data_IF_737543966509
#
_entry.id   IF_737543966509
#
_cell.length_a   1.000
_cell.length_b   1.000
_cell.length_c   1.000
_cell.angle_alpha   90.00
_cell.angle_beta   90.00
_cell.angle_gamma   90.00
#
_symmetry.space_group_name_H-M   'P 1'
#
loop_
_entity.id
_entity.type
_entity.pdbx_description
1 polymer ?
#
# COMPACT_ATOMS: atom_id res chain seq x y z
N UNK A 1 12.94 -0.93 -30.49
CA UNK A 1 11.49 -1.14 -30.48
C UNK A 1 11.54 -2.18 -29.42
N UNK A 2 10.93 -1.40 -28.42
CA UNK A 2 10.49 -2.67 -26.69
C UNK A 2 9.45 -2.90 -27.02
N UNK A 3 8.90 -4.10 -27.23
CA UNK A 3 7.66 -5.14 -26.88
C UNK A 3 6.98 -5.17 -25.69
N UNK A 4 6.17 -4.00 -25.77
CA UNK A 4 5.00 -3.99 -24.38
C UNK A 4 4.46 -5.32 -24.02
N UNK A 5 4.67 -6.05 -23.45
CA UNK A 5 4.29 -7.29 -22.36
C UNK A 5 2.66 -7.04 -22.44
N UNK A 6 1.99 -7.07 -23.04
CA UNK A 6 0.25 -6.76 -22.30
C UNK A 6 0.04 -8.14 -21.68
N UNK A 7 0.14 -8.20 -20.52
CA UNK A 7 -0.53 -9.34 -19.59
C UNK A 7 -1.92 -8.93 -19.78
N UNK A 8 -2.45 -10.53 -20.16
CA UNK A 8 -3.87 -10.40 -20.39
C UNK A 8 -4.54 -11.32 -18.79
N UNK A 9 -5.22 -10.36 -18.24
CA UNK A 9 -6.04 -10.51 -17.28
C UNK A 9 -7.47 -11.49 -18.20
N UNK A 10 -7.84 -12.58 -17.38
CA UNK A 10 -9.17 -13.03 -17.84
C UNK A 10 -9.94 -12.42 -17.53
N UNK A 11 -10.77 -12.24 -18.63
CA UNK A 11 -11.89 -11.26 -18.84
C UNK A 11 -13.35 -11.84 -18.52
N UNK A 12 -13.39 -12.05 -17.19
CA UNK A 12 -14.81 -11.81 -16.89
C UNK A 12 -15.39 -10.46 -17.72
N UNK A 13 -16.01 -10.71 -18.90
CA UNK A 13 -16.96 -10.24 -19.76
C UNK A 13 -17.94 -8.91 -19.41
N UNK A 14 -18.24 -9.79 -17.76
CA UNK A 14 -19.87 -8.77 -17.44
C UNK A 14 -19.06 -7.81 -16.27
N UNK A 15 -18.04 -7.71 -15.84
CA UNK A 15 -17.43 -6.66 -14.76
C UNK A 15 -17.34 -5.45 -15.58
N UNK A 16 -17.54 -4.21 -14.91
CA UNK A 16 -16.36 -3.08 -15.87
C UNK A 16 -15.36 -2.84 -15.11
N UNK A 17 -15.11 -2.43 -16.25
CA UNK A 17 -13.52 -1.82 -16.05
C UNK A 17 -13.39 -0.16 -16.13
N UNK A 18 -12.72 0.34 -14.17
CA UNK A 18 -12.56 1.42 -13.98
C UNK A 18 -10.93 1.94 -13.87
N UNK A 19 -10.52 3.23 -14.36
CA UNK A 19 -9.58 3.76 -14.03
C UNK A 19 -9.96 4.97 -12.95
N UNK A 20 -9.02 4.90 -11.62
CA UNK A 20 -9.62 5.74 -10.60
C UNK A 20 -7.94 6.69 -10.35
N UNK A 21 -8.18 8.50 -10.66
CA UNK A 21 -7.47 8.93 -9.99
C UNK A 21 -7.64 9.41 -8.91
N UNK A 22 -6.66 8.92 -7.18
CA UNK A 22 -6.77 9.42 -6.51
C UNK A 22 -5.99 9.83 -5.90
N UNK A 23 -5.98 10.27 -4.32
CA UNK A 23 -4.79 10.61 -3.61
C UNK A 23 -5.14 10.00 -2.11
N UNK A 24 -4.49 10.62 -1.01
CA UNK A 24 -4.64 10.23 -0.33
C UNK A 24 -6.17 9.84 0.65
N UNK A 25 -6.11 10.36 1.96
CA UNK A 25 -7.40 9.51 2.83
C UNK A 25 -8.67 10.33 2.28
N UNK A 26 -9.46 11.07 1.56
CA UNK A 26 -10.44 11.13 0.83
C UNK A 26 -10.93 9.92 0.15
N UNK A 27 -9.93 9.37 -0.43
CA UNK A 27 -10.86 8.36 -1.26
C UNK A 27 -10.75 7.18 -0.28
N UNK A 28 -10.32 7.15 0.85
CA UNK A 28 -10.53 5.63 1.65
C UNK A 28 -11.97 5.46 1.81
N UNK A 29 -12.55 5.75 1.75
CA UNK A 29 -14.24 5.51 2.13
C UNK A 29 -14.61 4.75 0.42
N UNK A 30 -14.11 5.04 -0.67
CA UNK A 30 -14.62 4.98 -1.45
C UNK A 30 -14.00 3.50 -2.18
N UNK A 31 -12.98 3.21 -1.40
CA UNK A 31 -12.15 2.02 -2.13
C UNK A 31 -12.79 0.80 -1.70
N UNK A 32 -13.18 0.85 -0.23
CA UNK A 32 -14.35 -0.67 0.42
C UNK A 32 -14.96 -0.97 -0.59
N UNK A 33 -16.24 0.54 -1.34
CA UNK A 33 -17.11 0.40 -1.71
C UNK A 33 -16.89 -0.66 -3.11
N UNK A 34 -15.73 -0.02 -3.87
CA UNK A 34 -15.63 -0.16 -4.96
C UNK A 34 -15.05 -1.98 -5.02
N UNK A 35 -14.44 -2.28 -4.00
CA UNK A 35 -14.24 -3.93 -4.16
C UNK A 35 -15.29 -4.66 -3.97
N UNK A 36 -16.63 -4.21 -3.81
CA UNK A 36 -18.20 -5.01 -3.88
C UNK A 36 -18.36 -4.43 -5.40
N UNK A 37 -18.47 -3.22 -6.31
CA UNK A 37 -18.58 -3.34 -7.58
C UNK A 37 -18.01 -3.97 -8.46
N UNK A 38 -16.58 -3.81 -8.43
CA UNK A 38 -15.66 -4.93 -9.60
C UNK A 38 -14.34 -4.85 -8.85
N UNK A 39 -13.86 -6.20 -9.16
CA UNK A 39 -12.35 -6.40 -9.55
C UNK A 39 -11.56 -5.52 -10.21
N UNK A 40 -12.35 -5.14 -11.15
CA UNK A 40 -11.46 -4.63 -12.35
C UNK A 40 -10.87 -3.22 -11.44
N UNK A 41 -10.21 -2.36 -11.20
CA UNK A 41 -9.91 -1.51 -10.45
C UNK A 41 -8.07 -1.11 -10.83
N UNK A 42 -7.99 0.10 -11.92
CA UNK A 42 -6.87 0.60 -11.64
C UNK A 42 -6.31 2.39 -11.29
N UNK A 43 -5.91 1.75 -10.06
CA UNK A 43 -5.93 2.91 -9.36
C UNK A 43 -4.01 4.33 -9.96
N UNK A 44 -4.40 5.36 -10.07
CA UNK A 44 -3.20 5.86 -10.31
C UNK A 44 -3.10 6.84 -9.40
N UNK A 45 -2.13 6.76 -8.76
CA UNK A 45 -1.78 8.13 -7.21
C UNK A 45 -0.57 8.90 -7.49
N UNK A 46 -0.43 10.06 -7.21
CA UNK A 46 0.44 10.92 -7.04
C UNK A 46 1.64 10.38 -6.03
N UNK A 47 3.12 10.48 -6.39
CA UNK A 47 3.90 10.17 -5.93
C UNK A 47 4.89 11.74 -5.12
N UNK A 48 3.84 12.35 -5.48
CA UNK A 48 4.64 14.05 -5.29
C UNK A 48 4.36 14.45 -3.47
N UNK A 49 4.05 13.45 -2.66
CA UNK A 49 3.44 13.66 -1.32
C UNK A 49 4.51 14.00 -0.84
N UNK A 50 4.65 15.18 0.02
CA UNK A 50 5.74 15.61 1.08
C UNK A 50 5.27 15.58 2.85
N UNK A 51 4.17 15.16 2.87
CA UNK A 51 3.57 14.80 4.46
C UNK A 51 4.33 13.81 5.15
N UNK A 52 4.34 14.53 6.44
CA UNK A 52 4.20 13.50 7.38
C UNK A 52 5.71 12.17 7.30
N UNK A 53 5.51 11.45 7.94
CA UNK A 53 6.40 10.09 7.30
C UNK A 53 7.00 9.91 6.36
N UNK A 54 6.18 10.49 5.27
CA UNK A 54 6.27 10.39 3.40
C UNK A 54 7.56 11.42 3.26
N UNK A 55 7.63 12.38 3.89
CA UNK A 55 8.79 13.57 3.64
C UNK A 55 9.67 13.20 4.19
N UNK A 56 9.68 12.62 5.65
CA UNK A 56 11.04 12.28 6.56
C UNK A 56 11.82 10.87 5.89
N UNK A 57 11.28 9.90 5.08
CA UNK A 57 11.36 8.65 4.31
C UNK A 57 12.36 9.45 2.97
N UNK A 58 11.70 10.24 2.37
CA UNK A 58 12.20 10.58 1.28
C UNK A 58 13.17 11.83 1.03
N UNK A 59 13.36 12.44 2.53
CA UNK A 59 14.05 13.53 3.21
C UNK A 59 15.68 12.52 2.94
N UNK A 60 15.46 11.56 3.59
CA UNK A 60 16.81 10.44 4.42
C UNK A 60 16.98 9.89 3.03
N UNK A 61 16.32 9.04 2.22
CA UNK A 61 16.63 7.68 1.61
C UNK A 61 16.62 8.21 -0.14
N UNK A 62 15.80 9.28 -0.26
CA UNK A 62 15.19 9.63 -1.49
C UNK A 62 14.18 9.06 -2.25
N UNK A 63 13.57 9.33 -3.48
CA UNK A 63 12.62 8.62 -4.10
C UNK A 63 11.56 8.65 -4.34
N UNK A 64 10.82 8.78 -5.00
CA UNK A 64 9.15 8.81 -5.02
C UNK A 64 8.73 9.02 -3.53
N UNK A 65 7.31 9.63 -3.14
CA UNK A 65 7.01 9.38 -1.98
C UNK A 65 5.63 8.20 -2.13
N UNK A 66 5.47 7.46 -1.20
CA UNK A 66 5.03 5.88 -1.08
C UNK A 66 3.84 6.15 -0.31
N UNK A 67 3.50 7.01 0.43
CA UNK A 67 2.44 7.30 1.49
C UNK A 67 0.72 6.32 1.18
N UNK A 68 0.71 7.39 -0.19
CA UNK A 68 -0.53 7.33 -0.94
C UNK A 68 -0.49 5.68 -1.44
N UNK A 69 0.74 4.82 -1.98
CA UNK A 69 0.24 3.67 -2.42
C UNK A 69 0.44 2.66 -1.05
N UNK A 70 1.18 2.50 0.04
CA UNK A 70 0.98 2.25 1.18
C UNK A 70 -0.71 2.18 1.58
N UNK A 71 -0.95 3.31 1.57
CA UNK A 71 -2.09 3.44 2.05
C UNK A 71 -3.20 2.61 1.51
N UNK A 72 -2.87 2.47 0.10
CA UNK A 72 -3.99 1.32 -1.05
C UNK A 72 -3.58 0.20 -0.85
N UNK A 73 -2.61 0.05 -0.97
CA UNK A 73 -1.91 -1.68 -1.10
C UNK A 73 -2.62 -1.98 0.38
N UNK A 74 -2.57 -1.37 1.55
CA UNK A 74 -3.60 -1.83 2.86
C UNK A 74 -5.01 -2.01 2.87
N UNK A 75 -5.25 -0.56 1.87
CA UNK A 75 -7.06 -1.01 1.42
C UNK A 75 -7.21 -2.78 0.91
N UNK A 76 -6.21 -2.78 -0.44
CA UNK A 76 -6.38 -3.27 -1.11
C UNK A 76 -6.18 -4.96 -0.70
N UNK A 77 -4.88 -5.04 0.26
CA UNK A 77 -4.45 -6.19 0.58
C UNK A 77 -5.90 -7.30 1.28
N UNK A 78 -5.36 -8.68 0.67
CA UNK A 78 -6.03 -9.78 1.07
C UNK A 78 -6.09 -9.89 2.44
N UNK A 79 -7.54 -10.14 3.24
CA UNK A 79 -7.92 -10.71 5.11
C UNK A 79 -8.48 -11.74 5.19
N UNK A 80 -8.40 -12.66 3.74
CA UNK A 80 -8.87 -14.08 3.91
C UNK A 80 -8.01 -14.87 4.79
N UNK A 81 -6.85 -14.85 4.88
CA UNK A 81 -6.20 -15.70 6.18
C UNK A 81 -5.17 -14.96 7.11
N UNK A 82 -4.97 -15.82 8.04
CA UNK A 82 -4.60 -15.32 9.52
C UNK A 82 -3.07 -15.08 8.97
N UNK A 83 -1.90 -15.18 7.95
CA UNK A 83 -0.85 -14.83 7.23
C UNK A 83 -1.52 -13.16 6.55
N UNK A 84 -1.93 -13.22 5.96
CA UNK A 84 -2.79 -11.63 5.31
C UNK A 84 -2.98 -10.54 6.33
N UNK A 85 -3.93 -11.36 7.39
CA UNK A 85 -4.20 -10.36 8.77
C UNK A 85 -2.62 -9.97 9.34
N UNK A 86 -1.90 -10.97 9.30
CA UNK A 86 -0.62 -10.60 10.21
C UNK A 86 0.58 -9.31 9.32
N UNK A 87 0.08 -9.73 7.86
CA UNK A 87 1.34 -9.20 6.87
C UNK A 87 0.78 -8.08 7.02
N UNK A 88 -0.75 -7.29 6.94
CA UNK A 88 -1.62 -6.45 6.43
C UNK A 88 -1.24 -5.42 8.12
N UNK A 89 -1.18 -5.80 9.17
CA UNK A 89 -0.97 -5.19 10.08
C UNK A 89 0.82 -4.61 9.99
N UNK A 90 1.64 -5.57 10.39
CA UNK A 90 3.04 -4.77 10.32
C UNK A 90 3.18 -3.93 8.96
N UNK A 91 2.21 -4.47 7.53
CA UNK A 91 2.83 -2.86 6.62
C UNK A 91 1.83 -1.64 7.44
N UNK A 92 0.86 -1.70 8.13
CA UNK A 92 0.03 -1.08 8.46
C UNK A 92 0.72 -0.43 9.91
N UNK A 93 1.47 -1.06 10.45
CA UNK A 93 2.23 -0.47 11.41
C UNK A 93 2.87 1.06 11.40
N UNK A 94 2.87 1.94 12.64
CA UNK A 94 3.15 3.06 12.69
C UNK A 94 4.35 2.96 14.09
N UNK A 95 5.92 3.33 13.73
CA UNK A 95 6.10 3.13 15.25
C UNK A 95 5.94 4.09 15.62
N UNK A 96 5.91 4.31 17.38
CA UNK A 96 5.91 5.50 18.18
C UNK A 96 6.71 6.34 17.85
N UNK A 97 6.09 7.96 18.52
CA UNK A 97 6.20 9.44 17.92
C UNK A 97 7.87 9.23 19.25
N UNK A 98 8.05 8.66 20.36
CA UNK A 98 9.07 8.97 20.79
C UNK A 98 10.24 7.79 20.02
N UNK A 99 11.32 8.53 19.80
CA UNK A 99 12.41 7.76 19.37
C UNK A 99 13.09 6.70 19.87
N UNK A 100 13.41 6.89 21.24
CA UNK A 100 14.15 5.57 21.93
C UNK A 100 12.87 4.57 21.60
N UNK A 101 12.02 4.67 22.11
CA UNK A 101 10.78 3.85 22.17
C UNK A 101 10.92 3.28 20.09
N UNK A 102 10.77 3.89 19.82
CA UNK A 102 10.54 3.86 17.87
C UNK A 102 12.31 2.78 17.35
N UNK A 103 13.02 3.02 18.04
CA UNK A 103 14.50 2.92 17.81
C UNK A 103 14.08 1.00 17.87
N UNK A 104 14.16 1.12 19.37
CA UNK A 104 14.07 -0.58 20.16
C UNK A 104 13.35 -1.55 19.22
N UNK A 105 11.59 -0.73 19.34
CA UNK A 105 11.39 -1.51 18.41
C UNK A 105 11.17 -1.46 17.14
N UNK A 106 12.04 -1.02 16.69
CA UNK A 106 11.93 -0.85 14.65
C UNK A 106 13.61 -2.36 14.72
N UNK A 107 13.97 -2.11 15.75
CA UNK A 107 15.05 -3.47 15.66
C UNK A 107 14.33 -5.00 16.54
N UNK A 108 13.46 -4.65 16.98
CA UNK A 108 12.48 -6.06 17.27
C UNK A 108 11.62 -6.17 15.92
N UNK A 109 10.99 -5.38 15.17
CA UNK A 109 10.10 -6.00 14.18
C UNK A 109 10.85 -6.12 13.07
N UNK A 110 11.95 -5.77 12.67
CA UNK A 110 13.13 -6.25 11.76
C UNK A 110 13.55 -7.49 11.47
N UNK A 111 13.60 -7.90 13.32
CA UNK A 111 14.98 -8.76 13.80
C UNK A 111 13.54 -9.92 13.53
N UNK A 112 12.29 -10.08 13.79
CA UNK A 112 11.29 -10.98 13.40
C UNK A 112 11.18 -11.13 11.78
N UNK A 113 11.32 -10.29 10.90
CA UNK A 113 10.92 -10.47 9.60
C UNK A 113 12.20 -11.18 8.99
N UNK A 114 13.53 -10.83 9.45
CA UNK A 114 14.95 -11.32 8.48
C UNK A 114 15.44 -12.71 9.66
N UNK A 115 15.04 -12.75 10.52
CA UNK A 115 15.09 -14.69 11.13
C UNK A 115 14.16 -15.45 11.43
N UNK A 116 12.89 -15.11 10.34
CA UNK A 116 11.97 -16.23 10.57
C UNK A 116 11.07 -16.16 9.31
N UNK A 117 12.31 -16.56 8.10
CA UNK A 117 11.97 -17.41 6.84
C UNK A 117 12.47 -18.47 7.08
#
# INVERSE_FOLDING_TARGET
>A
MATLHHCRCSSNSNQPSLLVFSGGTAFNGVVEELKNFTTRVAHVLPVSDDGGSTAEIVRVLGGPAVGDIRSRCLRLSDQSSAEALAVRRLLGHRLPLDASQAKSECVVVLSIQVFRV
#
